data_IF_542152015620
#
_entry.id   IF_542152015620
#
_cell.length_a   1.000
_cell.length_b   1.000
_cell.length_c   1.000
_cell.angle_alpha   90.00
_cell.angle_beta   90.00
_cell.angle_gamma   90.00
#
_symmetry.space_group_name_H-M   'P 1'
#
loop_
_entity.id
_entity.type
_entity.pdbx_description
1 polymer ?
#
# COMPACT_ATOMS: atom_id res chain seq x y z
N UNK A 1 -7.21 -7.70 12.51
CA UNK A 1 -5.86 -6.35 11.97
C UNK A 1 -6.79 -5.74 11.10
N UNK A 2 -7.67 -5.20 11.02
CA UNK A 2 -8.56 -4.66 10.30
C UNK A 2 -8.78 -2.95 9.99
N UNK A 3 -8.08 -2.41 9.07
CA UNK A 3 -8.00 -1.17 8.93
C UNK A 3 -9.47 -0.10 9.60
N UNK A 4 -9.37 0.94 9.83
CA UNK A 4 -10.09 1.85 10.60
C UNK A 4 -11.29 1.85 9.77
N UNK A 5 -12.97 1.59 10.30
CA UNK A 5 -13.64 1.33 8.83
C UNK A 5 -14.07 3.38 8.42
N UNK A 6 -13.86 3.01 6.84
CA UNK A 6 -14.34 4.18 6.24
C UNK A 6 -15.76 4.59 6.22
N UNK A 7 -15.97 5.90 6.60
CA UNK A 7 -17.62 6.17 6.90
C UNK A 7 -18.50 5.19 7.06
N UNK A 8 -18.30 4.05 8.18
CA UNK A 8 -18.98 3.24 8.97
C UNK A 8 -19.03 2.03 8.16
N UNK A 9 -18.35 2.06 7.20
CA UNK A 9 -18.03 0.60 5.95
C UNK A 9 -16.88 -0.15 6.61
N UNK A 10 -17.04 -1.24 6.95
CA UNK A 10 -15.83 -2.52 7.12
C UNK A 10 -14.97 -2.44 6.10
N UNK A 11 -13.42 -2.02 6.60
CA UNK A 11 -12.64 -2.03 5.41
C UNK A 11 -12.16 -3.36 4.84
N UNK A 12 -12.77 -4.73 5.09
CA UNK A 12 -13.01 -5.89 4.33
C UNK A 12 -13.44 -6.01 3.09
N UNK A 13 -14.74 -5.13 3.13
CA UNK A 13 -15.45 -4.97 2.12
C UNK A 13 -15.33 -3.56 0.95
N UNK A 14 -14.08 -3.02 1.18
CA UNK A 14 -13.75 -1.79 0.51
C UNK A 14 -12.33 -2.54 -0.32
N UNK A 15 -12.49 -2.77 -2.13
CA UNK A 15 -11.52 -3.33 -2.68
C UNK A 15 -10.78 -2.24 -3.00
N UNK A 16 -10.28 -1.45 -2.47
CA UNK A 16 -9.45 -0.29 -2.34
C UNK A 16 -7.82 -0.57 -1.73
N UNK A 17 -7.14 -0.73 -2.22
CA UNK A 17 -5.29 -0.96 -1.89
C UNK A 17 -4.80 -0.45 -3.19
N UNK A 18 -3.61 0.12 -3.39
CA UNK A 18 -2.33 0.20 -4.35
C UNK A 18 -1.73 -1.31 -5.06
N UNK A 19 -1.33 -1.39 -5.90
CA UNK A 19 -0.50 -2.10 -6.64
C UNK A 19 0.48 -1.96 -6.98
N UNK A 20 1.64 -3.00 -6.95
CA UNK A 20 2.87 -2.31 -7.38
C UNK A 20 3.30 -3.34 -8.68
N UNK A 21 2.93 -2.74 -10.17
CA UNK A 21 4.25 -3.62 -11.22
C UNK A 21 5.14 -3.89 -10.86
N UNK A 22 5.53 -5.38 -10.67
CA UNK A 22 6.57 -5.83 -10.54
C UNK A 22 7.76 -5.79 -11.77
N UNK A 23 6.95 -5.70 -12.91
CA UNK A 23 8.06 -5.74 -14.17
C UNK A 23 8.51 -4.52 -14.35
N UNK A 24 7.81 -3.13 -13.29
CA UNK A 24 7.73 -1.60 -13.99
C UNK A 24 8.56 -1.57 -12.46
N UNK A 25 8.97 -1.93 -11.60
CA UNK A 25 9.22 -1.96 -9.90
C UNK A 25 10.73 -2.17 -9.88
N UNK A 26 11.66 -0.97 -10.07
CA UNK A 26 12.98 -0.84 -10.11
C UNK A 26 13.51 -0.21 -8.62
N UNK A 27 12.73 -0.44 -7.64
CA UNK A 27 13.06 -0.93 -6.69
C UNK A 27 13.66 0.62 -5.75
N UNK A 28 12.88 1.87 -6.29
CA UNK A 28 13.75 3.38 -5.87
C UNK A 28 13.23 3.71 -4.78
N UNK A 29 11.94 3.17 -3.86
CA UNK A 29 11.82 3.30 -2.90
C UNK A 29 10.54 4.72 -2.75
N UNK A 30 10.21 5.40 -3.86
CA UNK A 30 9.46 6.82 -3.63
C UNK A 30 8.04 6.05 -2.71
N UNK A 31 7.53 5.46 -2.96
CA UNK A 31 6.37 4.72 -2.39
C UNK A 31 6.31 4.67 -0.67
N UNK A 32 7.70 3.95 -0.33
CA UNK A 32 7.70 4.04 0.68
C UNK A 32 7.63 5.31 1.78
N UNK A 33 8.31 6.01 0.91
CA UNK A 33 9.05 7.62 1.48
C UNK A 33 7.17 8.49 1.35
N UNK A 34 6.59 8.42 0.31
CA UNK A 34 5.48 9.39 0.76
C UNK A 34 4.47 8.68 0.91
N UNK A 35 4.46 7.16 1.78
CA UNK A 35 2.97 6.83 1.97
C UNK A 35 3.54 6.53 3.55
N UNK A 36 3.24 7.40 4.75
CA UNK A 36 3.59 7.02 6.25
C UNK A 36 3.05 5.83 6.52
N UNK A 37 1.69 5.54 6.18
CA UNK A 37 0.76 4.70 5.96
C UNK A 37 1.63 3.38 6.58
N UNK A 38 2.33 2.99 6.33
CA UNK A 38 3.82 1.54 6.43
C UNK A 38 2.44 0.87 5.25
N UNK A 39 2.16 1.28 4.17
CA UNK A 39 1.65 0.09 2.89
C UNK A 39 2.49 -0.66 2.36
N UNK A 40 3.72 0.04 1.97
CA UNK A 40 4.69 -0.71 1.72
C UNK A 40 6.31 -1.17 2.38
N UNK A 41 6.12 -2.35 1.91
CA UNK A 41 7.82 -2.49 2.39
C UNK A 41 9.12 -3.18 1.03
N UNK A 42 10.03 -2.53 1.60
CA UNK A 42 10.87 -3.02 0.38
C UNK A 42 11.67 -4.83 0.68
N UNK A 43 11.28 -5.36 0.07
CA UNK A 43 11.79 -6.45 -0.34
C UNK A 43 13.34 -6.72 -0.18
N UNK A 44 13.92 -6.85 0.45
CA UNK A 44 15.56 -6.83 0.64
C UNK A 44 16.28 -7.93 -0.36
N UNK A 45 15.68 -9.06 -0.62
CA UNK A 45 16.40 -10.29 -1.15
C UNK A 45 15.74 -10.08 -2.69
N UNK A 46 14.74 -9.66 -3.15
CA UNK A 46 14.28 -9.00 -4.49
C UNK A 46 14.72 -7.78 -4.89
N UNK A 47 15.26 -6.74 -4.24
CA UNK A 47 15.47 -5.12 -4.50
C UNK A 47 14.35 -4.71 -5.05
N UNK A 48 13.00 -5.23 -4.64
CA UNK A 48 11.48 -4.90 -5.06
C UNK A 48 10.77 -4.02 -3.93
N UNK A 49 10.01 -3.18 -4.28
CA UNK A 49 8.80 -2.71 -3.33
C UNK A 49 7.63 -3.66 -3.40
N UNK A 50 7.05 -3.69 -2.24
CA UNK A 50 6.06 -4.52 -1.97
C UNK A 50 5.09 -3.82 -1.82
N UNK A 51 3.37 -4.03 -1.54
CA UNK A 51 2.53 -3.92 -0.70
C UNK A 51 2.14 -4.80 0.47
N UNK A 52 2.91 -4.86 1.60
CA UNK A 52 2.83 -5.34 2.51
C UNK A 52 1.15 -5.33 3.44
N UNK A 53 1.09 -4.09 3.67
CA UNK A 53 -0.41 -3.86 4.39
C UNK A 53 -1.18 -3.00 3.90
N UNK A 54 -2.01 -3.48 2.63
CA UNK A 54 -2.91 -2.56 1.71
C UNK A 54 -4.39 -2.42 2.13
N UNK A 55 -4.71 -2.55 3.35
CA UNK A 55 -5.51 -2.39 4.31
C UNK A 55 -5.28 -1.29 4.60
N UNK A 56 -3.89 -0.40 5.06
CA UNK A 56 -3.50 0.82 5.81
C UNK A 56 -3.70 1.84 4.74
N UNK A 57 -3.71 1.63 3.02
CA UNK A 57 -4.33 2.54 2.39
C UNK A 57 -5.40 3.28 2.84
N UNK A 58 -5.50 4.73 2.81
CA UNK A 58 -6.54 5.59 3.08
C UNK A 58 -7.29 5.54 1.82
N UNK A 59 -8.71 5.11 2.14
CA UNK A 59 -10.15 4.98 1.30
C UNK A 59 -9.87 6.07 0.17
N UNK A 60 -9.67 6.40 -1.05
CA UNK A 60 -10.07 6.99 -2.31
C UNK A 60 -8.36 7.99 -2.32
N UNK A 61 -7.41 7.40 -1.30
CA UNK A 61 -5.77 8.42 -1.36
C UNK A 61 -5.27 8.00 -2.81
N UNK A 62 -4.44 8.98 -3.54
CA UNK A 62 -4.20 8.84 -4.66
C UNK A 62 -2.70 9.48 -4.97
N UNK A 63 -1.99 9.97 -3.68
CA UNK A 63 -0.67 10.69 -3.43
C UNK A 63 0.21 9.56 -4.51
N UNK A 64 0.29 8.18 -4.40
CA UNK A 64 1.54 6.85 -4.64
C UNK A 64 1.64 6.45 -5.63
#
# INVERSE_FOLDING_TARGET
MGGRPYMGIPREKIPWSPTIDEEKCIGCGDCLEVCPNGVYLLDEAAGKMNVANPGNCVVLCDKC
#
